data_IF_162539960348
#
_entry.id   IF_162539960348
#
_cell.length_a   1.000
_cell.length_b   1.000
_cell.length_c   1.000
_cell.angle_alpha   90.00
_cell.angle_beta   90.00
_cell.angle_gamma   90.00
#
_symmetry.space_group_name_H-M   'P 1'
#
loop_
_entity.id
_entity.type
_entity.pdbx_description
1 polymer ?
#
# COMPACT_ATOMS: atom_id res chain seq x y z
N UNK A 1 16.14 9.71 -27.96
CA UNK A 1 14.82 8.24 -28.96
C UNK A 1 14.06 7.87 -27.32
N UNK A 2 13.12 8.27 -27.52
CA UNK A 2 12.05 8.08 -26.11
C UNK A 2 11.65 6.16 -26.50
N UNK A 3 11.80 5.40 -25.52
CA UNK A 3 11.60 4.04 -25.41
C UNK A 3 10.14 3.75 -25.70
N UNK A 4 9.47 4.14 -26.38
CA UNK A 4 8.58 3.74 -27.30
C UNK A 4 7.63 2.52 -27.46
N UNK A 5 6.92 1.46 -27.01
CA UNK A 5 7.05 0.19 -27.21
C UNK A 5 7.06 -0.64 -26.19
N UNK A 6 8.41 -0.63 -25.72
CA UNK A 6 9.67 -1.38 -25.70
C UNK A 6 8.52 -2.45 -24.17
N UNK A 7 8.62 -3.65 -24.47
CA UNK A 7 8.54 -4.64 -23.66
C UNK A 7 9.61 -5.49 -23.21
N UNK A 8 9.75 -5.87 -21.39
CA UNK A 8 10.77 -6.75 -20.53
C UNK A 8 9.38 -7.94 -19.89
N UNK A 9 10.45 -9.03 -20.58
CA UNK A 9 9.67 -9.74 -20.38
C UNK A 9 10.76 -10.60 -19.31
N UNK A 10 10.21 -11.58 -18.45
CA UNK A 10 10.72 -12.87 -18.06
C UNK A 10 12.05 -12.46 -17.29
N UNK A 11 12.54 -11.58 -16.97
CA UNK A 11 13.94 -10.94 -16.33
C UNK A 11 13.80 -11.21 -14.88
N UNK A 12 15.23 -11.39 -14.49
CA UNK A 12 15.12 -11.29 -12.89
C UNK A 12 16.62 -10.27 -13.09
N UNK A 13 16.28 -9.65 -11.73
CA UNK A 13 17.73 -8.44 -11.53
C UNK A 13 17.86 -9.38 -10.21
N UNK A 14 19.31 -9.51 -9.92
CA UNK A 14 19.52 -9.70 -8.39
C UNK A 14 20.67 -8.82 -8.38
N UNK A 15 21.19 -8.40 -7.21
CA UNK A 15 22.18 -8.20 -6.31
C UNK A 15 22.85 -7.01 -7.32
N UNK A 16 21.82 -5.83 -7.90
CA UNK A 16 22.43 -4.94 -8.81
C UNK A 16 22.69 -3.24 -8.43
N UNK A 17 22.87 -3.62 -6.95
CA UNK A 17 23.50 -2.24 -6.11
C UNK A 17 22.18 -1.71 -5.99
N UNK A 18 21.91 -0.26 -6.49
CA UNK A 18 20.88 0.58 -6.21
C UNK A 18 19.06 -0.04 -6.59
N UNK A 19 19.44 -0.87 -7.76
CA UNK A 19 18.30 -0.74 -8.54
C UNK A 19 18.31 -1.83 -9.19
N UNK A 20 17.02 -2.87 -9.13
CA UNK A 20 17.11 -4.19 -9.66
C UNK A 20 16.69 -3.94 -11.72
N UNK A 21 15.87 -3.07 -11.56
CA UNK A 21 15.08 -2.37 -12.70
C UNK A 21 14.92 -1.21 -12.45
N UNK A 22 15.83 0.17 -13.14
CA UNK A 22 15.30 1.73 -13.62
C UNK A 22 15.08 2.08 -14.83
N UNK A 23 13.61 2.41 -14.87
CA UNK A 23 12.66 2.94 -16.06
C UNK A 23 13.20 4.44 -15.54
N UNK A 24 14.65 4.67 -15.79
CA UNK A 24 14.98 6.15 -15.91
C UNK A 24 14.34 7.34 -17.12
N UNK A 25 13.53 8.30 -16.45
CA UNK A 25 13.66 9.39 -17.25
C UNK A 25 12.43 9.63 -18.42
N UNK A 26 11.23 8.71 -18.41
CA UNK A 26 10.67 8.02 -18.67
C UNK A 26 9.96 9.31 -19.66
N UNK A 27 9.82 9.37 -21.05
CA UNK A 27 9.11 10.24 -21.44
C UNK A 27 7.56 10.62 -20.84
N UNK A 28 6.74 11.41 -21.78
CA UNK A 28 4.96 11.16 -21.89
C UNK A 28 4.64 10.59 -22.54
N UNK A 29 5.13 10.04 -24.34
CA UNK A 29 5.22 9.85 -24.53
C UNK A 29 5.30 7.84 -25.07
N UNK A 30 6.64 7.49 -24.14
CA UNK A 30 7.02 6.54 -23.78
C UNK A 30 5.56 5.07 -23.30
N UNK A 31 5.55 4.31 -23.69
CA UNK A 31 4.98 2.98 -23.34
C UNK A 31 5.76 1.85 -23.35
N UNK A 32 6.48 1.69 -21.66
CA UNK A 32 7.12 0.74 -21.30
C UNK A 32 6.29 0.17 -20.62
N UNK A 33 6.16 -1.52 -20.80
CA UNK A 33 5.88 -3.01 -19.94
C UNK A 33 6.89 -4.00 -19.46
N UNK A 34 6.83 -3.96 -18.54
CA UNK A 34 7.39 -4.86 -17.64
C UNK A 34 6.52 -6.30 -17.54
N UNK A 35 6.69 -7.27 -17.48
CA UNK A 35 5.79 -8.70 -17.65
C UNK A 35 6.45 -9.61 -16.56
N UNK A 36 6.35 -9.94 -15.92
CA UNK A 36 7.22 -11.57 -15.30
C UNK A 36 8.36 -11.46 -14.80
N UNK A 37 8.75 -9.93 -14.17
CA UNK A 37 9.71 -9.36 -13.96
C UNK A 37 10.20 -9.52 -12.06
N UNK A 38 11.37 -10.17 -11.85
CA UNK A 38 11.38 -10.42 -10.51
C UNK A 38 12.72 -9.41 -9.90
N UNK A 39 13.02 -8.45 -9.39
CA UNK A 39 13.70 -7.40 -8.66
C UNK A 39 13.82 -7.86 -7.17
N UNK A 40 15.33 -8.64 -6.95
CA UNK A 40 15.97 -8.76 -5.52
C UNK A 40 16.99 -8.57 -4.93
N UNK A 41 17.03 -8.67 -3.99
CA UNK A 41 18.32 -8.14 -2.80
C UNK A 41 19.24 -7.43 -3.34
N UNK A 42 18.42 -6.04 -4.20
CA UNK A 42 19.27 -5.04 -4.28
C UNK A 42 19.58 -4.38 -2.77
N UNK A 43 21.14 -3.03 -3.19
CA UNK A 43 21.21 -2.63 -1.95
C UNK A 43 21.26 -1.25 -1.73
N UNK A 44 21.50 -0.75 -0.54
CA UNK A 44 21.30 0.73 -0.58
C UNK A 44 22.88 1.73 -1.01
N UNK A 45 23.26 1.60 -1.83
CA UNK A 45 24.53 2.40 -1.94
C UNK A 45 24.69 3.88 -1.15
N UNK A 46 26.18 3.80 -0.78
CA UNK A 46 26.67 4.62 -0.12
C UNK A 46 25.69 6.56 -0.46
N UNK A 47 25.53 6.96 -0.29
CA UNK A 47 25.25 8.67 -0.47
C UNK A 47 26.09 9.32 -0.83
N UNK A 48 25.95 9.99 -2.09
CA UNK A 48 27.10 10.71 -2.63
C UNK A 48 26.73 12.01 -1.89
N UNK A 49 27.44 12.78 -1.94
CA UNK A 49 27.75 14.51 -0.96
C UNK A 49 26.21 14.81 -1.05
N UNK A 50 25.55 15.08 -2.11
CA UNK A 50 24.79 15.34 -2.62
C UNK A 50 23.10 15.23 -1.94
N UNK A 51 23.16 14.05 -1.16
CA UNK A 51 21.92 13.20 -0.71
C UNK A 51 21.31 12.25 -1.33
N UNK A 52 21.93 12.13 -2.77
CA UNK A 52 21.46 11.04 -3.71
C UNK A 52 22.37 9.83 -3.59
N UNK A 53 21.10 8.75 -2.84
CA UNK A 53 21.62 7.66 -3.58
C UNK A 53 21.25 6.85 -1.60
N UNK A 54 20.04 7.47 -1.02
CA UNK A 54 19.20 7.41 0.38
C UNK A 54 18.69 5.67 0.11
N UNK A 55 18.09 5.70 -0.92
CA UNK A 55 17.16 3.90 -1.08
C UNK A 55 17.73 3.32 -2.13
N UNK A 56 17.56 1.89 -1.91
CA UNK A 56 17.52 1.19 -3.10
C UNK A 56 16.24 0.59 -3.57
N UNK A 57 15.55 0.29 -4.76
CA UNK A 57 14.30 -0.27 -5.14
C UNK A 57 14.09 -1.12 -6.03
N UNK A 58 13.77 -2.19 -5.95
CA UNK A 58 13.66 -3.62 -6.77
C UNK A 58 13.02 -2.99 -8.04
N UNK A 59 12.19 -2.06 -8.64
CA UNK A 59 11.69 -1.86 -9.67
C UNK A 59 11.84 -0.02 -9.12
N UNK A 60 12.59 1.37 -9.96
CA UNK A 60 11.81 2.17 -10.05
C UNK A 60 11.49 2.86 -10.97
N UNK A 61 10.40 3.47 -11.02
CA UNK A 61 9.91 4.13 -12.60
C UNK A 61 9.74 5.70 -11.97
N UNK A 62 10.77 6.22 -12.95
CA UNK A 62 10.79 7.56 -13.06
C UNK A 62 10.48 8.68 -14.01
N UNK A 63 9.38 9.23 -14.10
CA UNK A 63 9.53 10.43 -15.41
C UNK A 63 7.88 10.54 -15.51
N UNK A 64 7.41 10.89 -16.93
CA UNK A 64 6.56 10.97 -17.24
C UNK A 64 5.55 10.50 -17.76
N UNK A 65 6.08 9.28 -18.21
CA UNK A 65 5.72 8.48 -19.45
C UNK A 65 4.70 6.78 -18.78
N UNK A 66 3.85 5.85 -19.54
CA UNK A 66 2.80 5.01 -19.21
C UNK A 66 3.72 3.99 -19.10
N UNK A 67 3.83 3.31 -18.04
CA UNK A 67 4.50 2.24 -17.77
C UNK A 67 3.68 1.33 -17.41
N UNK A 68 3.36 0.04 -17.44
CA UNK A 68 2.66 -0.99 -16.78
C UNK A 68 3.25 -2.68 -16.15
N UNK A 69 3.41 -2.56 -15.26
CA UNK A 69 3.98 -4.07 -14.40
C UNK A 69 3.14 -4.78 -14.17
N UNK A 70 3.42 -5.82 -14.76
CA UNK A 70 2.43 -7.20 -15.03
C UNK A 70 3.02 -8.25 -14.10
N UNK A 71 2.17 -8.86 -13.06
CA UNK A 71 2.90 -9.98 -12.53
C UNK A 71 4.49 -9.55 -12.29
N UNK A 72 5.30 -8.31 -11.55
CA UNK A 72 6.32 -8.19 -11.21
C UNK A 72 6.63 -8.02 -9.63
N UNK A 73 7.62 -8.61 -8.76
CA UNK A 73 8.11 -8.50 -8.03
C UNK A 73 9.22 -8.27 -7.83
N UNK A 74 9.28 -7.79 -6.42
CA UNK A 74 10.33 -7.24 -5.95
C UNK A 74 10.68 -7.76 -4.34
N UNK A 75 12.09 -8.42 -3.74
CA UNK A 75 12.21 -8.60 -2.65
C UNK A 75 13.18 -8.12 -2.00
N UNK A 76 13.30 -8.13 -0.63
CA UNK A 76 14.46 -8.47 0.28
C UNK A 76 15.44 -6.71 -0.41
N UNK A 77 14.78 -5.80 -0.88
CA UNK A 77 15.58 -4.30 -1.63
C UNK A 77 16.00 -3.52 -0.97
N UNK A 78 17.03 -3.35 -0.69
CA UNK A 78 17.46 -2.32 0.95
C UNK A 78 17.83 -2.89 1.71
N UNK A 79 18.08 -3.96 1.94
CA UNK A 79 18.13 -4.61 3.57
C UNK A 79 19.38 -4.52 4.19
N UNK A 80 20.79 -4.11 3.30
CA UNK A 80 21.71 -4.01 4.14
C UNK A 80 22.57 -2.66 3.49
N UNK A 81 23.16 -1.99 4.73
CA UNK A 81 23.62 -1.03 4.41
C UNK A 81 25.11 -1.30 4.28
N UNK A 82 25.69 -0.66 3.25
CA UNK A 82 27.09 -1.29 2.97
C UNK A 82 28.23 -0.59 3.67
N UNK A 83 28.07 0.21 5.06
CA UNK A 83 28.55 1.41 5.74
C UNK A 83 28.16 1.97 6.74
N UNK A 84 28.55 1.29 8.00
CA UNK A 84 27.74 2.39 9.15
C UNK A 84 27.39 3.69 9.25
N UNK A 85 26.01 4.27 9.44
CA UNK A 85 25.33 5.76 9.24
C UNK A 85 24.96 5.73 7.54
N UNK A 86 24.80 4.75 6.72
CA UNK A 86 24.09 4.82 5.94
C UNK A 86 22.64 4.57 6.19
N UNK A 87 20.67 5.17 5.70
CA UNK A 87 19.93 4.78 6.23
C UNK A 87 19.85 3.67 5.31
N UNK A 88 18.72 2.58 5.67
CA UNK A 88 18.17 1.05 5.05
C UNK A 88 17.13 0.89 4.44
N UNK A 89 17.14 2.50 3.44
CA UNK A 89 15.85 2.39 2.88
C UNK A 89 15.35 1.86 1.68
N UNK A 90 14.79 0.78 1.68
CA UNK A 90 14.23 -0.57 0.77
C UNK A 90 12.74 -0.38 0.23
N UNK A 91 13.33 -0.30 -1.08
CA UNK A 91 11.29 0.10 -1.66
C UNK A 91 11.17 -1.41 -2.52
N UNK A 92 10.26 -1.81 -2.83
CA UNK A 92 9.28 -2.86 -3.16
C UNK A 92 9.48 -2.16 -5.30
N UNK A 93 8.28 -1.37 -4.96
CA UNK A 93 7.86 -0.69 -6.19
C UNK A 93 8.25 0.48 -5.91
N UNK A 94 8.75 1.86 -6.52
CA UNK A 94 9.11 3.60 -6.39
C UNK A 94 8.72 3.79 -7.73
N UNK A 95 7.81 4.64 -7.87
CA UNK A 95 6.99 5.55 -9.01
C UNK A 95 7.61 7.07 -8.32
N UNK A 96 7.93 7.70 -9.73
CA UNK A 96 8.20 8.98 -9.24
C UNK A 96 8.24 9.98 -10.86
N UNK A 97 8.19 11.36 -10.39
CA UNK A 97 7.67 12.11 -11.30
C UNK A 97 6.22 12.65 -11.89
N UNK A 98 6.54 13.71 -12.28
CA UNK A 98 4.96 15.05 -12.06
C UNK A 98 4.12 14.43 -12.78
N UNK A 99 3.91 13.38 -13.83
CA UNK A 99 3.34 12.95 -15.18
C UNK A 99 3.27 11.69 -15.42
N UNK A 100 3.42 11.06 -14.18
CA UNK A 100 3.07 9.43 -14.23
C UNK A 100 2.08 8.90 -14.62
N UNK A 101 1.26 9.60 -15.54
CA UNK A 101 -0.39 9.51 -15.55
C UNK A 101 -0.87 8.50 -16.79
N UNK A 102 -1.35 7.61 -16.22
CA UNK A 102 -1.45 6.33 -16.26
C UNK A 102 -0.57 5.30 -16.17
N UNK A 103 0.40 5.25 -15.28
CA UNK A 103 0.88 3.93 -14.88
C UNK A 103 0.24 2.66 -14.19
N UNK A 104 0.47 1.81 -14.17
CA UNK A 104 -0.54 0.82 -13.86
C UNK A 104 0.50 -0.52 -13.33
N UNK A 105 0.11 -0.97 -12.09
CA UNK A 105 0.65 -2.13 -10.84
C UNK A 105 0.03 -3.35 -10.89
N UNK A 106 -0.37 -3.97 -11.53
CA UNK A 106 -0.74 -5.27 -11.80
C UNK A 106 -0.70 -6.53 -11.81
N UNK A 107 -0.97 -6.74 -10.35
CA UNK A 107 -1.01 -8.56 -9.83
C UNK A 107 0.71 -8.31 -9.39
N UNK A 108 1.30 -6.91 -9.04
CA UNK A 108 2.96 -7.46 -8.42
C UNK A 108 2.69 -7.89 -7.18
N UNK A 109 3.82 -8.47 -6.61
CA UNK A 109 4.08 -8.84 -5.26
C UNK A 109 5.48 -8.44 -4.62
N UNK A 110 5.19 -7.45 -3.37
CA UNK A 110 6.81 -7.26 -2.96
C UNK A 110 6.26 -7.87 -1.22
N UNK A 111 8.27 -8.10 -1.15
CA UNK A 111 8.23 -8.73 0.08
C UNK A 111 9.45 -8.49 1.08
N UNK A 112 9.77 -8.15 2.17
CA UNK A 112 10.70 -7.59 2.83
C UNK A 112 12.24 -6.51 2.63
N UNK A 113 10.67 -5.73 1.85
CA UNK A 113 12.40 -4.38 1.42
C UNK A 113 12.37 -3.54 2.87
N UNK A 114 13.45 -2.76 2.57
CA UNK A 114 14.29 -2.08 4.18
C UNK A 114 14.40 -3.12 5.36
N UNK A 115 14.12 -2.14 6.45
CA UNK A 115 14.29 -2.51 7.52
C UNK A 115 13.12 -2.49 8.41
N UNK A 116 12.28 -3.49 8.54
CA UNK A 116 10.98 -3.08 8.95
C UNK A 116 10.87 -2.66 10.45
N UNK A 117 12.04 -3.16 11.00
CA UNK A 117 12.02 -3.27 12.75
C UNK A 117 13.07 -2.39 13.29
N UNK A 118 13.80 -1.46 11.79
CA UNK A 118 14.32 -0.44 12.81
C UNK A 118 15.95 -1.35 13.09
N UNK A 119 16.23 -3.08 13.18
CA UNK A 119 17.06 -3.26 14.07
C UNK A 119 18.64 -3.15 13.35
N UNK A 120 18.39 -2.70 11.86
CA UNK A 120 19.40 -2.78 10.68
C UNK A 120 20.25 -1.09 10.37
N UNK A 121 18.71 -0.19 10.66
CA UNK A 121 19.07 1.41 11.15
C UNK A 121 19.38 2.16 12.01
N UNK A 122 20.45 2.61 11.74
CA UNK A 122 21.45 3.27 13.12
C UNK A 122 20.89 4.46 13.69
N UNK A 123 19.56 4.67 13.52
CA UNK A 123 18.54 5.58 14.05
C UNK A 123 17.73 4.93 15.14
N UNK A 124 17.18 3.38 14.85
CA UNK A 124 16.67 2.10 15.09
C UNK A 124 15.33 2.58 14.73
N UNK A 125 15.06 3.18 13.74
CA UNK A 125 13.73 3.73 12.87
C UNK A 125 13.78 2.64 12.35
N UNK A 126 12.41 1.97 11.94
CA UNK A 126 11.69 1.00 11.08
C UNK A 126 11.80 2.19 10.18
N UNK A 127 11.73 0.98 8.66
CA UNK A 127 12.03 1.84 7.15
C UNK A 127 11.60 0.86 6.26
N UNK A 128 11.25 1.22 4.99
CA UNK A 128 11.40 0.34 3.44
C UNK A 128 10.03 0.21 3.48
N UNK A 129 9.32 0.26 2.41
CA UNK A 129 8.25 0.78 1.30
C UNK A 129 7.30 -0.33 0.76
N UNK A 130 7.19 -0.76 0.53
CA UNK A 130 5.95 -1.90 -0.72
C UNK A 130 6.12 -1.15 -1.68
N UNK A 131 4.87 -0.10 -1.90
CA UNK A 131 5.09 0.63 -3.45
C UNK A 131 4.67 2.17 -2.62
N UNK A 132 5.76 2.42 -3.46
CA UNK A 132 5.93 4.25 -2.94
C UNK A 132 5.73 4.70 -4.16
N UNK A 133 4.82 6.29 -3.96
CA UNK A 133 4.39 7.49 -4.99
C UNK A 133 5.35 8.79 -4.58
N UNK A 134 5.78 9.68 -5.36
CA UNK A 134 6.50 10.85 -4.94
C UNK A 134 6.61 11.70 -6.02
N UNK A 135 5.80 12.77 -5.57
CA UNK A 135 5.47 13.44 -7.09
C UNK A 135 4.96 13.26 -8.36
N UNK A 136 3.87 11.98 -7.95
CA UNK A 136 3.23 10.97 -9.28
C UNK A 136 1.88 11.07 -9.17
N UNK A 137 0.98 11.16 -9.97
CA UNK A 137 -0.07 11.27 -10.59
C UNK A 137 -1.36 10.07 -11.36
N UNK A 138 -2.24 10.17 -11.41
CA UNK A 138 -3.18 9.05 -12.16
C UNK A 138 -2.55 7.78 -12.25
N UNK A 139 -2.25 6.99 -11.10
CA UNK A 139 -1.81 6.01 -10.81
C UNK A 139 -2.85 4.74 -10.36
N UNK A 140 -2.86 3.71 -11.65
CA UNK A 140 -3.50 2.34 -11.45
C UNK A 140 -2.75 1.20 -10.77
N UNK A 141 -3.43 0.94 -8.95
CA UNK A 141 -3.13 -0.07 -9.06
C UNK A 141 -4.26 -1.61 -8.67
N UNK A 142 -4.04 -2.62 -8.93
CA UNK A 142 -4.82 -3.53 -8.66
C UNK A 142 -3.97 -5.15 -8.54
N UNK A 143 -4.56 -6.05 -7.58
CA UNK A 143 -4.11 -6.98 -7.52
C UNK A 143 -2.76 -7.01 -6.67
N UNK A 144 -2.29 -6.21 -5.76
CA UNK A 144 -1.05 -5.88 -5.21
C UNK A 144 -1.25 -6.56 -4.20
N UNK A 145 0.50 -7.46 -3.75
CA UNK A 145 0.19 -7.87 -2.16
C UNK A 145 1.77 -7.70 -1.73
N UNK A 146 1.44 -7.29 -0.80
CA UNK A 146 2.87 -7.04 0.02
C UNK A 146 3.14 -7.48 1.65
N UNK A 147 3.98 -8.05 1.84
CA UNK A 147 4.66 -8.13 3.37
C UNK A 147 6.00 -8.17 3.96
N UNK A 148 6.06 -7.44 5.13
CA UNK A 148 7.26 -7.71 5.69
C UNK A 148 7.89 -6.15 5.72
N UNK A 149 7.51 -4.95 4.69
CA UNK A 149 7.68 -3.32 4.66
C UNK A 149 7.44 -2.79 6.22
N UNK A 150 7.93 -1.92 6.52
CA UNK A 150 7.54 -0.99 7.21
C UNK A 150 6.36 -0.04 7.23
N UNK A 151 6.06 0.08 5.59
CA UNK A 151 5.11 0.93 4.96
C UNK A 151 4.25 -0.17 3.79
N UNK A 152 3.13 -0.21 3.77
CA UNK A 152 2.61 -1.23 2.58
C UNK A 152 2.69 -0.37 1.58
N UNK A 153 2.27 0.91 1.75
CA UNK A 153 2.00 2.27 0.77
C UNK A 153 2.49 3.71 0.63
N UNK A 154 3.08 4.13 0.29
CA UNK A 154 3.31 5.68 0.73
C UNK A 154 3.05 6.57 -0.45
N UNK A 155 2.55 7.34 -0.13
CA UNK A 155 1.99 8.49 -1.52
C UNK A 155 1.71 9.78 -0.93
N UNK A 156 3.31 10.02 -1.38
CA UNK A 156 3.74 11.49 -0.75
C UNK A 156 3.77 12.23 -1.47
N UNK A 157 3.76 13.85 -1.91
CA UNK A 157 4.17 14.93 -2.54
C UNK A 157 3.07 15.11 -3.65
N UNK A 158 2.45 16.00 -4.04
CA UNK A 158 1.52 16.40 -5.47
C UNK A 158 1.35 15.15 -6.05
N UNK A 159 0.57 13.96 -5.39
CA UNK A 159 0.42 12.42 -5.81
C UNK A 159 -1.38 12.56 -6.17
N UNK A 160 -1.71 12.83 -6.66
CA UNK A 160 -3.14 12.94 -7.31
C UNK A 160 -3.66 11.87 -8.04
N UNK A 161 -5.14 11.80 -7.72
CA UNK A 161 -5.90 10.60 -8.56
C UNK A 161 -5.28 8.92 -8.70
N UNK A 162 -4.87 8.44 -7.31
CA UNK A 162 -4.15 6.95 -7.61
C UNK A 162 -5.71 6.12 -6.83
N UNK A 163 -5.58 5.21 -7.84
CA UNK A 163 -6.55 4.08 -7.72
C UNK A 163 -6.05 2.82 -7.00
N UNK A 164 -6.08 2.32 -5.96
CA UNK A 164 -5.64 0.88 -5.15
C UNK A 164 -7.08 -0.24 -5.73
N UNK A 165 -7.07 -0.69 -5.80
CA UNK A 165 -8.31 -1.98 -5.79
C UNK A 165 -7.60 -3.66 -5.57
N UNK A 166 -8.53 -3.87 -4.60
CA UNK A 166 -8.54 -5.58 -4.45
C UNK A 166 -7.05 -6.52 -4.15
N UNK A 167 -6.27 -5.46 -3.44
CA UNK A 167 -4.97 -5.25 -3.18
C UNK A 167 -4.97 -5.47 -1.95
N UNK A 168 -3.39 -6.87 -1.29
CA UNK A 168 -3.59 -6.80 0.06
C UNK A 168 -1.79 -5.95 0.52
N UNK A 169 -2.39 -5.54 2.20
CA UNK A 169 -1.06 -4.89 2.64
C UNK A 169 -0.85 -6.09 4.04
N UNK A 170 -0.07 -6.58 4.29
CA UNK A 170 -0.19 -7.42 5.30
C UNK A 170 1.85 -7.27 6.19
N UNK A 171 1.32 -7.49 7.39
CA UNK A 171 2.36 -7.56 8.14
C UNK A 171 3.41 -6.02 8.32
N UNK A 172 2.61 -5.18 8.25
CA UNK A 172 3.11 -3.31 7.59
C UNK A 172 3.06 -2.36 9.12
N UNK A 173 4.40 -2.26 9.39
CA UNK A 173 4.30 -1.20 10.20
C UNK A 173 3.25 0.16 10.33
N UNK A 174 3.17 0.64 9.13
CA UNK A 174 2.06 2.37 8.32
C UNK A 174 1.36 1.19 7.47
N UNK A 175 0.41 1.08 6.93
CA UNK A 175 -0.59 -0.10 6.09
C UNK A 175 -0.76 1.20 4.89
N UNK A 176 -0.55 2.47 5.45
CA UNK A 176 -0.72 3.59 4.23
C UNK A 176 -1.18 4.81 4.77
N UNK A 177 0.01 5.30 3.68
CA UNK A 177 0.41 6.95 4.35
C UNK A 177 -0.09 7.57 2.74
N UNK A 178 -0.70 9.18 3.12
CA UNK A 178 -1.12 9.90 1.87
C UNK A 178 -1.07 11.00 2.25
N UNK A 179 -0.69 11.76 1.85
CA UNK A 179 -0.83 13.96 2.23
C UNK A 179 0.28 14.39 2.34
N UNK A 180 0.54 15.48 2.93
CA UNK A 180 1.15 16.89 2.88
C UNK A 180 3.02 16.34 3.58
N UNK A 181 3.68 16.04 2.26
CA UNK A 181 5.24 16.23 3.01
C UNK A 181 5.76 17.41 2.32
N UNK A 182 6.59 18.17 3.29
CA UNK A 182 7.18 19.32 2.91
C UNK A 182 6.49 20.36 1.81
N UNK A 183 4.66 21.00 2.88
CA UNK A 183 4.06 21.93 1.96
C UNK A 183 2.82 21.46 1.28
N UNK A 184 3.65 20.19 0.52
CA UNK A 184 2.02 19.74 -1.05
C UNK A 184 1.42 19.12 -0.62
N UNK A 185 0.20 19.30 -0.89
CA UNK A 185 -0.93 18.21 -0.97
C UNK A 185 -1.18 16.83 -1.76
N UNK A 186 -1.96 16.03 -1.81
CA UNK A 186 -1.94 15.44 -2.82
C UNK A 186 -3.88 14.97 -2.61
N UNK A 187 -4.53 14.49 -3.76
CA UNK A 187 -5.58 14.34 -4.04
C UNK A 187 -6.42 13.87 -4.53
N UNK A 188 -7.71 12.78 -4.82
CA UNK A 188 -7.98 11.63 -5.41
C UNK A 188 -7.76 10.42 -5.02
N UNK A 189 -7.87 10.28 -3.94
CA UNK A 189 -7.34 8.69 -3.70
C UNK A 189 -8.91 7.90 -3.56
N UNK A 190 -8.65 6.43 -4.22
CA UNK A 190 -9.96 5.79 -4.17
C UNK A 190 -8.55 4.28 -3.77
N UNK A 191 -9.61 3.64 -2.98
CA UNK A 191 -9.28 2.76 -2.21
C UNK A 191 -10.05 1.89 -2.19
N UNK A 192 -10.33 0.56 -2.81
CA UNK A 192 -11.42 -0.08 -3.18
C UNK A 192 -11.08 -1.91 -2.42
N UNK A 193 -11.97 -2.39 -2.00
CA UNK A 193 -11.65 -4.11 -2.24
C UNK A 193 -10.55 -4.42 -1.89
N UNK A 194 -9.75 -3.71 -0.37
CA UNK A 194 -8.40 -3.83 0.15
C UNK A 194 -8.73 -4.48 1.30
N UNK A 195 -7.10 -5.41 1.65
CA UNK A 195 -7.47 -6.24 2.81
C UNK A 195 -5.90 -5.53 3.65
N UNK A 196 -6.26 -5.23 4.61
CA UNK A 196 -5.11 -4.36 5.14
C UNK A 196 -4.63 -5.27 6.74
N UNK A 197 -3.57 -5.64 6.93
CA UNK A 197 -3.40 -6.59 7.95
C UNK A 197 -2.12 -6.00 8.84
N UNK A 198 -2.49 -5.82 9.74
CA UNK A 198 -1.30 -4.67 10.55
C UNK A 198 -0.79 -5.10 11.94
N UNK A 199 0.70 -5.21 11.83
CA UNK A 199 1.43 -5.87 13.03
C UNK A 199 1.85 -4.60 13.84
N UNK A 200 2.47 -3.41 13.31
CA UNK A 200 2.61 -2.09 13.69
C UNK A 200 1.52 -1.56 14.66
N UNK A 201 2.47 -0.20 15.29
CA UNK A 201 1.87 0.82 16.33
C UNK A 201 0.77 1.95 15.69
N UNK A 202 1.15 1.85 14.30
CA UNK A 202 0.68 3.69 13.76
C UNK A 202 -0.84 2.80 13.20
N UNK A 203 -1.77 3.38 12.72
CA UNK A 203 -2.92 3.53 12.03
C UNK A 203 -2.66 2.76 10.77
N UNK A 204 -3.45 2.70 10.38
CA UNK A 204 -3.43 2.36 9.26
C UNK A 204 -3.69 3.16 7.77
N UNK A 205 -4.81 4.05 7.60
CA UNK A 205 -4.50 5.31 7.06
C UNK A 205 -3.97 6.55 7.93
N UNK A 206 -2.90 7.15 7.80
CA UNK A 206 -2.64 8.69 8.22
C UNK A 206 -2.99 9.41 7.09
N UNK A 207 -3.67 10.33 7.31
CA UNK A 207 -3.81 11.60 6.34
C UNK A 207 -3.30 12.70 6.52
N UNK A 208 -2.31 13.31 6.18
CA UNK A 208 -1.45 14.91 6.64
C UNK A 208 -1.89 15.96 6.44
N UNK A 209 -3.17 16.43 6.90
CA UNK A 209 -3.18 18.13 6.61
C UNK A 209 -3.95 18.49 5.89
N UNK A 210 -2.90 19.15 4.99
CA UNK A 210 -3.07 20.19 3.39
C UNK A 210 -3.27 19.57 2.43
N UNK A 211 -4.14 17.96 2.44
CA UNK A 211 -3.80 16.85 1.44
C UNK A 211 -5.01 15.91 1.22
N UNK A 212 -6.05 16.61 1.98
CA UNK A 212 -7.51 15.93 1.73
C UNK A 212 -8.60 16.28 1.06
N UNK A 213 -7.65 17.04 -0.68
CA UNK A 213 -8.92 16.39 -1.45
C UNK A 213 -9.61 15.50 -1.72
N UNK A 214 -10.65 15.21 -2.33
CA UNK A 214 -11.63 14.04 -2.63
C UNK A 214 -10.58 12.39 -2.44
N UNK A 215 -11.42 12.10 -1.33
CA UNK A 215 -11.01 10.58 -0.91
C UNK A 215 -12.62 9.54 -1.23
N UNK A 216 -11.97 8.28 -1.61
CA UNK A 216 -12.96 7.27 -1.25
C UNK A 216 -12.21 6.21 -0.63
N UNK A 217 -12.82 5.47 -0.12
CA UNK A 217 -12.58 4.22 0.88
C UNK A 217 -13.65 3.33 1.05
N UNK A 218 -13.42 2.34 0.25
CA UNK A 218 -14.65 1.58 0.17
C UNK A 218 -14.33 -0.25 -0.01
N UNK A 219 -15.17 -0.66 0.60
CA UNK A 219 -14.98 -2.19 1.27
C UNK A 219 -13.93 -2.90 1.36
N UNK A 220 -12.92 -1.91 2.75
CA UNK A 220 -12.08 -2.46 2.88
C UNK A 220 -11.84 -3.43 4.26
N UNK A 221 -11.34 -4.42 4.56
CA UNK A 221 -11.02 -5.14 5.37
C UNK A 221 -9.42 -4.86 6.32
N UNK A 222 -9.98 -4.46 7.65
CA UNK A 222 -8.71 -4.01 8.71
C UNK A 222 -9.04 -4.95 9.60
N UNK A 223 -7.13 -5.43 9.99
CA UNK A 223 -7.23 -6.28 11.03
C UNK A 223 -5.89 -5.78 11.63
N UNK A 224 -6.07 -5.44 12.80
CA UNK A 224 -4.59 -5.01 13.74
C UNK A 224 -4.84 -6.21 14.75
N UNK A 225 -3.56 -7.05 14.43
CA UNK A 225 -3.03 -8.28 15.25
C UNK A 225 -3.10 -7.89 16.83
N UNK A 226 -3.38 -8.69 17.76
CA UNK A 226 -3.12 -8.00 19.17
C UNK A 226 -3.55 -6.76 19.90
N UNK A 227 -4.47 -5.80 19.35
CA UNK A 227 -4.43 -4.89 20.00
C UNK A 227 -6.35 -4.50 19.98
N UNK A 228 -6.92 -4.25 20.85
CA UNK A 228 -8.53 -3.57 20.87
C UNK A 228 -8.18 -2.20 21.01
N UNK A 229 -7.88 -1.77 21.60
CA UNK A 229 -7.71 -0.35 21.33
C UNK A 229 -7.33 0.85 20.30
N UNK A 230 -7.19 0.00 19.06
CA UNK A 230 -6.23 0.32 17.93
C UNK A 230 -7.31 0.88 16.86
N UNK A 231 -6.97 2.33 16.59
CA UNK A 231 -8.02 3.22 15.70
C UNK A 231 -7.41 3.27 14.21
N UNK A 232 -8.00 2.31 13.84
CA UNK A 232 -7.39 2.11 12.44
C UNK A 232 -7.42 3.43 11.11
N UNK A 233 -8.36 4.26 11.05
CA UNK A 233 -8.05 5.60 10.19
C UNK A 233 -7.96 6.85 11.33
N UNK A 234 -6.36 7.46 10.79
CA UNK A 234 -6.24 8.70 11.14
C UNK A 234 -6.17 9.85 9.96
N UNK A 235 -7.24 10.89 10.71
CA UNK A 235 -6.95 12.14 9.93
C UNK A 235 -5.99 12.89 10.64
N UNK A 236 -5.13 13.39 10.68
CA UNK A 236 -3.96 14.16 11.14
C UNK A 236 -3.94 15.68 10.52
N UNK A 237 -4.67 16.69 11.11
CA UNK A 237 -4.74 18.24 10.72
C UNK A 237 -3.67 18.74 11.37
N UNK A 238 -2.13 19.12 11.28
CA UNK A 238 -0.99 19.83 11.97
C UNK A 238 -1.39 21.03 11.65
N UNK A 239 -0.94 22.41 11.64
CA UNK A 239 -0.90 23.53 12.02
C UNK A 239 -2.00 24.08 10.60
N UNK A 240 -2.39 23.32 9.87
CA UNK A 240 -3.25 23.90 8.64
C UNK A 240 -4.86 23.17 8.68
N UNK A 241 -5.90 23.46 8.03
CA UNK A 241 -7.68 23.22 8.60
C UNK A 241 -7.48 22.16 7.01
N UNK A 242 -7.89 20.72 7.78
CA UNK A 242 -8.36 19.97 7.06
C UNK A 242 -9.84 20.15 7.08
N UNK A 243 -10.15 19.95 5.03
CA UNK A 243 -11.44 20.03 4.77
C UNK A 243 -11.98 18.70 4.71
N UNK A 244 -12.68 17.75 6.12
CA UNK A 244 -13.38 16.83 5.33
C UNK A 244 -14.58 16.37 4.36
N UNK A 245 -15.25 17.18 3.85
CA UNK A 245 -16.03 17.33 3.16
C UNK A 245 -16.37 16.44 2.01
N UNK A 246 -14.98 16.19 1.43
CA UNK A 246 -14.95 15.39 0.10
C UNK A 246 -14.29 13.88 0.63
N UNK A 247 -14.38 13.29 1.89
CA UNK A 247 -13.93 11.62 2.15
C UNK A 247 -15.07 11.07 2.26
N UNK A 248 -15.18 9.98 1.64
CA UNK A 248 -16.05 9.00 1.94
C UNK A 248 -15.73 7.79 1.65
N UNK A 249 -16.02 7.20 3.37
CA UNK A 249 -15.62 5.90 4.02
C UNK A 249 -16.82 4.84 4.02
N UNK A 250 -16.88 4.21 3.45
CA UNK A 250 -18.34 3.13 3.55
C UNK A 250 -17.59 1.31 3.42
N UNK A 251 -18.76 1.02 4.00
CA UNK A 251 -18.17 -0.63 3.98
C UNK A 251 -17.29 -1.53 4.49
N UNK A 252 -16.86 -0.80 5.58
CA UNK A 252 -15.40 -1.24 6.40
C UNK A 252 -15.81 -2.44 7.18
N UNK A 253 -15.27 -3.36 7.33
CA UNK A 253 -14.88 -4.39 7.81
C UNK A 253 -13.49 -4.30 8.91
N UNK A 254 -13.78 -4.30 10.76
CA UNK A 254 -12.81 -4.29 11.48
C UNK A 254 -13.25 -5.72 12.00
N UNK A 255 -11.33 -6.10 12.12
CA UNK A 255 -11.07 -7.70 12.73
C UNK A 255 -10.93 -7.90 13.89
N UNK A 256 -10.50 -6.64 15.16
CA UNK A 256 -10.10 -6.62 16.29
C UNK A 256 -11.14 -5.66 17.21
N UNK A 257 -11.74 -5.02 16.88
CA UNK A 257 -12.32 -3.85 17.53
C UNK A 257 -13.40 -4.71 18.74
N UNK A 258 -12.51 -4.65 19.66
CA UNK A 258 -13.33 -5.00 20.86
C UNK A 258 -13.83 -3.74 21.74
N UNK A 259 -13.74 -2.35 20.87
CA UNK A 259 -13.88 -1.14 20.98
C UNK A 259 -15.77 -1.18 20.93
N UNK A 260 -16.85 -1.31 22.45
CA UNK A 260 -18.25 -1.05 22.08
C UNK A 260 -18.69 0.00 21.45
N UNK A 261 -17.56 1.18 21.59
CA UNK A 261 -18.11 2.78 20.89
C UNK A 261 -17.77 2.73 19.21
N UNK A 262 -17.37 1.64 19.37
CA UNK A 262 -16.81 1.52 17.61
C UNK A 262 -16.02 2.76 16.85
N UNK A 263 -15.10 3.25 18.28
CA UNK A 263 -14.57 4.73 17.31
C UNK A 263 -13.66 4.52 16.54
N UNK A 264 -13.52 4.51 15.15
CA UNK A 264 -12.67 3.32 14.31
C UNK A 264 -12.01 4.85 13.23
N UNK A 265 -12.56 6.58 13.38
CA UNK A 265 -11.93 7.32 12.47
C UNK A 265 -11.35 8.75 13.65
N UNK A 266 -10.35 8.84 13.46
CA UNK A 266 -9.79 9.72 14.38
C UNK A 266 -9.56 11.03 13.61
N UNK A 267 -10.18 12.04 14.24
CA UNK A 267 -9.51 13.82 13.48
C UNK A 267 -9.18 14.11 14.55
N UNK A 268 -7.72 14.39 14.49
CA UNK A 268 -6.95 15.47 15.17
C UNK A 268 -6.82 16.83 14.48
N UNK A 269 -6.97 17.43 15.30
CA UNK A 269 -7.19 19.14 14.63
C UNK A 269 -6.44 19.89 16.16
N UNK A 270 -5.66 21.17 16.02
CA UNK A 270 -5.35 21.56 17.16
C UNK A 270 -6.25 22.64 18.04
N UNK A 271 -7.60 21.90 17.79
CA UNK A 271 -8.93 22.83 18.87
C UNK A 271 -9.13 21.04 19.78
N UNK A 272 -9.48 20.15 19.60
CA UNK A 272 -10.13 18.68 19.67
C UNK A 272 -9.83 17.81 18.84
N UNK A 273 -10.50 16.30 19.17
CA UNK A 273 -10.80 15.40 18.90
C UNK A 273 -12.23 15.21 18.21
N UNK A 274 -12.50 15.06 17.05
CA UNK A 274 -14.04 14.96 16.61
C UNK A 274 -13.60 13.27 15.82
N UNK A 275 -15.00 12.84 16.33
CA UNK A 275 -14.99 11.43 15.49
C UNK A 275 -16.02 11.24 14.58
N UNK A 276 -15.93 10.79 13.05
CA UNK A 276 -16.75 11.13 12.38
C UNK A 276 -17.85 9.73 12.74
N UNK A 277 -19.32 9.89 11.97
CA UNK A 277 -20.22 8.70 12.16
C UNK A 277 -20.76 8.34 11.15
N UNK A 278 -21.41 7.37 10.83
CA UNK A 278 -22.32 7.08 9.43
C UNK A 278 -21.23 6.59 8.10
N UNK A 279 -21.06 5.67 7.63
CA UNK A 279 -21.87 4.78 7.29
C UNK A 279 -21.47 2.41 7.22
N UNK A 280 -21.90 2.24 7.95
CA UNK A 280 -21.94 0.11 7.56
C UNK A 280 -20.67 0.06 8.04
N UNK A 281 -20.06 0.92 9.46
CA UNK A 281 -18.86 -0.61 9.90
C UNK A 281 -19.14 -1.48 10.94
N UNK A 282 -18.65 -2.72 10.19
CA UNK A 282 -18.48 -4.12 11.09
C UNK A 282 -17.58 -4.77 11.74
N UNK A 283 -17.50 -4.59 13.05
CA UNK A 283 -16.38 -5.46 13.76
C UNK A 283 -16.89 -6.72 13.64
N UNK A 284 -16.01 -7.55 13.05
CA UNK A 284 -16.19 -9.11 12.90
C UNK A 284 -15.12 -9.57 13.92
N UNK A 285 -15.38 -11.15 14.20
CA UNK A 285 -14.45 -11.74 14.36
C UNK A 285 -13.66 -12.59 14.19
N UNK A 286 -11.74 -12.81 14.51
CA UNK A 286 -11.38 -13.14 13.47
C UNK A 286 -11.78 -14.40 12.36
N UNK A 287 -12.56 -14.95 13.17
CA UNK A 287 -12.85 -16.86 12.78
C UNK A 287 -13.31 -16.64 11.26
N UNK A 288 -14.40 -15.40 11.08
CA UNK A 288 -14.83 -14.83 9.46
C UNK A 288 -13.75 -15.70 8.69
N UNK A 289 -12.77 -15.93 8.94
CA UNK A 289 -11.53 -16.03 8.17
C UNK A 289 -10.78 -17.75 8.19
N UNK A 290 -11.02 -18.78 7.25
CA UNK A 290 -10.20 -19.31 6.92
C UNK A 290 -9.28 -20.27 7.94
N UNK A 291 -7.93 -19.32 8.39
CA UNK A 291 -6.76 -19.50 8.52
C UNK A 291 -6.54 -18.35 9.31
N UNK A 292 -7.52 -17.89 10.26
CA UNK A 292 -6.84 -16.71 10.70
C UNK A 292 -5.35 -16.83 12.24
N UNK A 293 -5.64 -18.20 12.90
CA UNK A 293 -4.26 -18.34 13.16
C UNK A 293 -2.87 -18.64 12.57
N UNK A 294 -2.41 -18.78 11.61
CA UNK A 294 -1.72 -19.41 10.36
C UNK A 294 -0.92 -18.26 9.66
N UNK A 295 -1.33 -16.92 9.78
CA UNK A 295 -0.31 -15.25 9.28
C UNK A 295 0.72 -15.43 9.92
N UNK A 296 1.99 -16.19 9.39
CA UNK A 296 3.22 -16.09 9.41
C UNK A 296 3.52 -15.34 7.81
N UNK A 297 4.49 -14.26 8.38
CA UNK A 297 4.77 -12.81 6.83
C UNK A 297 5.45 -13.58 5.95
N UNK A 298 5.17 -14.67 4.83
CA UNK A 298 5.19 -14.86 3.66
C UNK A 298 3.57 -16.09 3.36
N UNK A 299 2.50 -16.40 4.14
CA UNK A 299 1.83 -16.83 3.22
C UNK A 299 0.46 -15.50 3.08
N UNK A 300 0.42 -14.27 2.55
CA UNK A 300 -0.53 -13.75 2.37
C UNK A 300 -2.01 -14.07 1.22
N UNK A 301 -1.58 -14.99 0.69
CA UNK A 301 -2.33 -15.95 -0.35
C UNK A 301 -3.45 -16.68 -0.07
N UNK A 302 -3.42 -17.60 1.23
CA UNK A 302 -4.25 -18.15 1.27
C UNK A 302 -5.10 -18.07 3.13
N UNK A 303 -4.25 -16.69 3.56
CA UNK A 303 -4.55 -17.27 4.92
C UNK A 303 -5.45 -15.90 5.57
N UNK A 304 -5.94 -15.10 4.48
CA UNK A 304 -6.62 -13.85 4.08
C UNK A 304 -7.88 -13.75 4.00
N UNK A 305 -8.63 -15.20 3.44
CA UNK A 305 -9.79 -15.51 2.98
C UNK A 305 -11.00 -15.57 3.81
N UNK A 306 -12.17 -14.96 3.43
CA UNK A 306 -13.22 -15.60 4.00
C UNK A 306 -13.72 -16.16 3.85
N UNK A 307 -14.18 -17.07 5.01
CA UNK A 307 -15.31 -18.07 4.87
C UNK A 307 -16.38 -18.12 4.41
N UNK A 308 -17.20 -19.21 3.46
CA UNK A 308 -18.02 -18.99 2.44
C UNK A 308 -19.24 -18.46 3.16
N UNK A 309 -19.54 -18.36 4.15
CA UNK A 309 -20.56 -18.11 4.64
C UNK A 309 -20.54 -16.61 5.56
N UNK A 310 -19.62 -15.99 5.64
CA UNK A 310 -19.84 -14.31 6.23
C UNK A 310 -20.28 -13.25 5.33
N UNK A 311 -20.73 -12.94 6.03
CA UNK A 311 -21.34 -10.95 5.48
C UNK A 311 -20.41 -10.47 4.81
N UNK A 312 -19.07 -10.64 4.80
CA UNK A 312 -18.17 -9.69 4.10
C UNK A 312 -18.58 -10.37 2.21
N UNK A 313 -19.17 -11.47 2.15
CA UNK A 313 -18.77 -11.50 0.96
C UNK A 313 -20.46 -10.82 0.01
N UNK A 314 -21.44 -10.57 0.66
CA UNK A 314 -22.72 -10.03 -0.11
C UNK A 314 -22.74 -8.76 0.65
N UNK A 315 -22.41 -7.67 1.56
CA UNK A 315 -23.00 -6.95 2.13
C UNK A 315 -21.87 -5.88 2.20
N UNK A 316 -21.12 -5.65 1.19
CA UNK A 316 -20.04 -4.53 0.65
C UNK A 316 -20.91 -3.77 -0.19
N UNK A 317 -20.12 -2.24 -0.05
CA UNK A 317 -20.68 -1.52 -1.43
C UNK A 317 -21.27 -1.81 -2.74
N UNK A 318 -22.12 -1.56 -3.66
CA UNK A 318 -22.36 -2.23 -4.82
C UNK A 318 -21.56 -1.51 -5.20
N UNK A 319 -20.00 -2.10 -5.97
CA UNK A 319 -19.45 -1.03 -6.98
C UNK A 319 -19.54 -1.55 -8.28
N UNK A 320 -20.35 -2.50 -8.70
CA UNK A 320 -20.52 -3.01 -9.97
C UNK A 320 -19.72 -4.42 -9.80
N UNK A 321 -19.78 -4.46 -11.14
CA UNK A 321 -18.97 -6.07 -11.33
C UNK A 321 -17.41 -6.01 -11.13
N UNK A 322 -17.03 -6.55 -9.83
CA UNK A 322 -15.38 -6.43 -10.00
C UNK A 322 -15.01 -7.62 -10.09
N UNK A 323 -13.48 -8.73 -10.30
CA UNK A 323 -13.19 -9.35 -10.01
C UNK A 323 -12.20 -9.51 -8.86
N UNK A 324 -12.37 -10.20 -8.08
CA UNK A 324 -11.72 -10.36 -6.46
C UNK A 324 -9.95 -11.09 -7.49
N UNK A 325 -9.32 -11.38 -6.05
CA UNK A 325 -7.97 -12.02 -6.42
C UNK A 325 -7.83 -12.95 -6.92
N UNK A 326 -9.05 -13.76 -7.06
CA UNK A 326 -9.06 -15.27 -7.83
C UNK A 326 -9.74 -15.33 -8.79
N UNK A 327 -10.17 -14.06 -9.58
CA UNK A 327 -11.01 -14.08 -10.66
C UNK A 327 -12.40 -13.94 -10.87
N UNK A 328 -12.91 -14.17 -9.28
CA UNK A 328 -14.43 -14.90 -9.14
C UNK A 328 -14.46 -13.20 -9.18
N UNK A 329 -15.95 -13.15 -9.86
CA UNK A 329 -17.04 -11.59 -10.07
C UNK A 329 -17.81 -11.40 -8.09
N UNK A 330 -17.41 -10.38 -8.14
CA UNK A 330 -18.43 -10.16 -7.11
C UNK A 330 -18.93 -8.65 -7.56
N UNK A 331 -20.15 -7.89 -6.24
CA UNK A 331 -20.40 -7.09 -6.89
C UNK A 331 -20.52 -5.60 -5.40
N UNK A 332 -20.28 -7.38 -3.96
CA UNK A 332 -20.67 -6.29 -2.71
C UNK A 332 -19.59 -7.13 -1.69
N UNK A 333 -19.06 -7.42 -2.46
CA UNK A 333 -17.69 -8.03 -1.50
C UNK A 333 -16.62 -6.96 -0.58
N UNK A 334 -16.58 -7.34 0.56
CA UNK A 334 -15.77 -6.43 1.44
C UNK A 334 -14.36 -6.94 1.43
N UNK A 335 -12.96 -6.75 1.25
CA UNK A 335 -12.05 -6.93 0.97
C UNK A 335 -11.23 -7.35 -0.43
N UNK A 336 -9.83 -7.86 -0.46
CA UNK A 336 -9.66 -8.11 -1.49
C UNK A 336 -9.62 -9.94 -2.07
N UNK A 337 -9.71 -10.52 -1.45
CA UNK A 337 -10.05 -12.30 -1.34
C UNK A 337 -11.22 -12.41 -1.91
N UNK A 338 -12.06 -13.32 -2.55
CA UNK A 338 -13.27 -14.20 -2.07
C UNK A 338 -12.57 -15.19 -1.08
N UNK A 339 -14.03 -15.86 -1.21
CA UNK A 339 -14.43 -17.13 -0.54
C UNK A 339 -13.20 -17.90 -0.39
N UNK A 340 -12.90 -18.93 0.59
CA UNK A 340 -11.79 -19.45 1.20
C UNK A 340 -12.58 -21.07 0.14
N UNK A 341 -11.51 -21.69 -0.31
CA UNK A 341 -12.26 -23.26 -0.47
C UNK A 341 -11.93 -24.40 0.81
N UNK A 342 -12.92 -24.12 1.12
CA UNK A 342 -13.51 -25.41 2.24
C UNK A 342 -12.57 -26.56 1.07
N UNK A 343 -11.67 -27.17 1.84
CA UNK A 343 -11.41 -28.96 1.53
C UNK A 343 -12.60 -29.85 1.78
N UNK A 344 -13.21 -30.48 1.52
CA UNK A 344 -14.26 -31.33 1.69
C UNK A 344 -13.06 -32.14 3.05
N UNK A 345 -13.16 -32.58 4.38
CA UNK A 345 -12.81 -33.65 4.66
C UNK A 345 -13.26 -34.70 4.32
#
# INVERSE_FOLDING_TARGET
MAAAGTIVRNVRAFDNGRFGIRLNNVGADARITLIDVTANDNTTLPTDNGGAGRYAAGISVEGSGKCVLLRCQAHNNGRTALREGTDVDGRGISISGVSSAGTKVLDCVTSGNGDPTGILSPTGTPNGTSLEGFNCSSIYVRGFRSSGEAAGAEIKYAANDWTIEHSVFAGTGITFQWGQFSGTGSTGLVLRNVTLINDGVQPFADCLAISSGNAEIRNVVVWKRGRSDWMPVRFSSGQFSFDPATIVIDGIADINNNDPLGRLVKHVTSGGTVYYTREEWRVLHPSHFANYHALQHDQISTHVRPLPDTSLLTDGVDLGYVRDLDGKQSRKHIGAYGAARLRSV
#
